data_IF_662001921691
#
_entry.id   IF_662001921691
#
_cell.length_a   1.000
_cell.length_b   1.000
_cell.length_c   1.000
_cell.angle_alpha   90.00
_cell.angle_beta   90.00
_cell.angle_gamma   90.00
#
_symmetry.space_group_name_H-M   'P 1'
#
loop_
_entity.id
_entity.type
_entity.pdbx_description
1 polymer ?
#
# COMPACT_ATOMS: atom_id res chain seq x y z
N UNK A 1 7.60 9.14 -8.77
CA UNK A 1 5.95 9.84 -7.59
C UNK A 1 5.80 8.52 -6.93
N UNK A 2 6.18 9.96 -5.92
CA UNK A 2 6.05 9.20 -3.97
C UNK A 2 4.38 8.58 -3.62
N UNK A 3 4.31 7.35 -3.45
CA UNK A 3 2.95 6.60 -2.50
C UNK A 3 2.71 7.17 -1.48
N UNK A 4 1.75 7.98 -1.24
CA UNK A 4 1.08 8.79 -0.48
C UNK A 4 -0.15 7.70 0.52
N UNK A 5 -0.73 8.23 1.71
CA UNK A 5 -2.15 7.87 1.96
C UNK A 5 -2.91 8.39 1.17
N UNK A 6 -3.87 7.35 1.30
CA UNK A 6 -5.10 7.44 -0.16
C UNK A 6 -5.18 6.62 -1.31
N UNK A 7 -3.65 7.05 -1.15
CA UNK A 7 -3.31 6.53 -3.07
C UNK A 7 -4.02 4.54 -2.98
N UNK A 8 -4.62 4.94 -4.28
CA UNK A 8 -4.86 3.01 -4.78
C UNK A 8 -3.46 2.29 -5.25
N UNK A 9 -3.02 1.41 -4.87
CA UNK A 9 -1.87 0.44 -5.05
C UNK A 9 -2.01 -0.80 -5.64
N UNK A 10 -0.98 -1.35 -6.33
CA UNK A 10 -0.82 -2.56 -6.55
C UNK A 10 -0.15 -3.07 -5.78
N UNK A 11 0.18 -4.76 -5.40
CA UNK A 11 1.53 -5.55 -5.75
C UNK A 11 1.21 -6.70 -6.29
N UNK A 12 2.12 -7.31 -6.17
CA UNK A 12 2.37 -8.59 -7.15
C UNK A 12 1.35 -9.90 -6.94
N UNK A 13 1.21 -9.72 -5.51
CA UNK A 13 0.77 -11.16 -4.40
C UNK A 13 -1.05 -10.54 -4.29
N UNK A 14 -1.28 -9.53 -4.22
CA UNK A 14 -2.68 -8.71 -4.15
C UNK A 14 -3.05 -8.17 -4.63
N UNK A 15 -4.64 -8.31 -5.03
CA UNK A 15 -5.70 -7.11 -5.81
C UNK A 15 -5.14 -5.37 -5.58
N UNK A 16 -5.83 -4.83 -6.12
CA UNK A 16 -5.70 -3.12 -5.67
C UNK A 16 -6.62 -3.55 -4.28
N UNK A 17 -5.51 -2.01 -3.76
CA UNK A 17 -5.79 -1.90 -2.65
C UNK A 17 -5.82 -0.08 -2.05
N UNK A 18 -6.09 0.73 -1.20
CA UNK A 18 -5.95 1.64 -0.48
C UNK A 18 -4.84 1.76 0.47
N UNK A 19 -4.04 2.64 0.50
CA UNK A 19 -2.76 3.09 1.03
C UNK A 19 -3.34 3.91 2.53
N UNK A 20 -3.69 3.39 3.87
CA UNK A 20 -4.06 3.92 5.15
C UNK A 20 -3.74 4.71 6.43
N UNK A 21 -2.17 4.05 5.90
CA UNK A 21 -0.85 4.23 6.78
C UNK A 21 0.27 4.52 6.18
N UNK A 22 1.47 4.99 6.59
CA UNK A 22 3.14 5.45 6.18
C UNK A 22 3.48 5.14 7.32
N UNK A 23 4.26 3.65 7.28
CA UNK A 23 5.16 3.47 8.91
C UNK A 23 6.64 3.69 8.43
N UNK A 24 7.35 4.28 9.20
CA UNK A 24 8.46 4.42 9.34
C UNK A 24 9.60 2.96 9.41
N UNK A 25 10.05 1.93 9.57
CA UNK A 25 10.97 1.11 10.55
C UNK A 25 11.86 2.05 11.14
N UNK A 26 11.77 2.29 11.94
CA UNK A 26 13.04 2.97 12.66
C UNK A 26 14.62 2.15 12.97
N UNK A 27 14.46 1.38 12.67
CA UNK A 27 15.67 -0.11 12.97
C UNK A 27 16.77 0.25 11.79
N UNK A 28 15.63 0.11 10.47
CA UNK A 28 16.42 0.42 9.07
C UNK A 28 16.37 1.41 8.26
N UNK A 29 15.25 2.32 8.61
CA UNK A 29 14.52 3.26 7.70
C UNK A 29 13.70 3.03 6.72
N UNK A 30 13.49 1.41 6.80
CA UNK A 30 12.64 1.19 5.41
C UNK A 30 11.04 1.59 5.78
N UNK A 31 10.21 2.27 4.25
CA UNK A 31 9.09 2.39 4.72
C UNK A 31 8.27 1.38 4.51
N UNK A 32 7.23 1.06 5.13
CA UNK A 32 5.53 0.07 4.87
C UNK A 32 4.48 0.56 4.90
N UNK A 33 3.60 0.76 3.88
CA UNK A 33 2.12 1.10 3.81
C UNK A 33 1.28 0.30 4.20
N UNK A 34 0.36 0.80 5.33
CA UNK A 34 -0.40 -0.03 5.82
C UNK A 34 -1.99 -0.32 4.80
N UNK A 35 -1.79 -1.55 4.12
CA UNK A 35 -3.18 -1.29 2.72
C UNK A 35 -4.22 -1.99 3.10
N UNK A 36 -5.41 -1.34 2.91
CA UNK A 36 -6.65 -1.72 2.63
C UNK A 36 -6.71 -2.51 1.41
N UNK A 37 -6.89 -3.97 1.81
CA UNK A 37 -7.20 -5.03 0.15
C UNK A 37 -8.06 -4.79 -0.03
N UNK A 38 -8.81 -4.33 -1.49
CA UNK A 38 -9.84 -4.76 -2.00
C UNK A 38 -10.35 -6.11 -2.52
N UNK A 39 -11.44 -6.81 -2.20
CA UNK A 39 -11.76 -8.06 -2.82
C UNK A 39 -11.85 -8.68 -1.70
N UNK A 40 -11.13 -8.06 -0.48
CA UNK A 40 -11.64 -9.54 0.79
C UNK A 40 -12.49 -8.99 1.47
N UNK A 41 -13.18 -9.44 2.43
CA UNK A 41 -13.90 -9.42 3.19
C UNK A 41 -13.68 -8.74 4.44
N UNK A 42 -13.96 -7.64 4.76
CA UNK A 42 -13.89 -6.89 5.89
C UNK A 42 -12.58 -5.80 5.90
N UNK A 43 -11.95 -5.56 4.51
CA UNK A 43 -10.94 -4.79 4.54
C UNK A 43 -9.85 -4.88 4.93
N UNK A 44 -9.50 -6.49 4.70
CA UNK A 44 -8.29 -6.90 5.15
C UNK A 44 -6.76 -5.76 5.18
N UNK A 45 -6.56 -5.26 6.46
CA UNK A 45 -4.98 -4.62 6.23
C UNK A 45 -3.62 -5.32 6.26
N UNK A 46 -2.94 -5.06 5.68
CA UNK A 46 -2.07 -5.49 5.57
C UNK A 46 -0.35 -4.56 5.38
N UNK A 47 0.59 -4.52 6.06
CA UNK A 47 2.05 -4.16 6.56
C UNK A 47 2.75 -4.78 4.69
N UNK A 48 2.98 -3.84 3.95
CA UNK A 48 3.26 -4.03 3.21
C UNK A 48 4.66 -3.24 2.48
N UNK A 49 5.95 -3.61 2.54
CA UNK A 49 7.01 -3.18 1.81
C UNK A 49 6.56 -1.57 0.77
N UNK A 50 6.97 0.08 0.97
CA UNK A 50 5.96 0.59 -0.26
C UNK A 50 7.39 0.45 -1.22
N UNK A 51 8.64 -0.05 -1.16
CA UNK A 51 8.93 0.02 -2.55
C UNK A 51 8.64 -1.55 -3.30
N UNK A 52 7.70 -2.33 -2.52
CA UNK A 52 6.88 -3.05 -3.07
C UNK A 52 5.01 -2.74 -4.43
N UNK A 53 4.88 -1.78 -3.66
CA UNK A 53 4.00 -1.42 -4.13
C UNK A 53 4.04 -0.07 -5.04
N UNK A 54 2.90 -0.44 -6.34
CA UNK A 54 3.10 0.21 -7.31
C UNK A 54 1.88 0.88 -7.57
N UNK A 55 1.91 2.55 -7.43
CA UNK A 55 0.53 3.10 -7.77
C UNK A 55 -0.41 2.25 -8.88
N UNK A 56 -1.97 2.19 -8.48
CA UNK A 56 -2.56 2.13 -9.24
C UNK A 56 -2.71 3.28 -10.21
N UNK A 57 -2.25 3.37 -11.48
CA UNK A 57 -2.69 4.93 -12.43
C UNK A 57 -4.17 4.41 -12.84
N UNK A 58 -5.32 4.47 -12.14
CA UNK A 58 -6.33 4.98 -12.91
C UNK A 58 -5.89 6.24 -13.50
N UNK A 59 -6.45 5.65 -15.18
CA UNK A 59 -6.12 6.67 -16.13
C UNK A 59 -6.84 8.26 -15.81
N UNK A 60 -5.93 9.30 -15.82
CA UNK A 60 -6.52 10.54 -15.62
C UNK A 60 -7.07 10.77 -17.28
#
# INVERSE_FOLDING_TARGET
MQIKVDDAVKHHNYPIGTVKAILRNIANGQEFGIVELHGYPNGSLQSIPIAELTLDQANG
#
